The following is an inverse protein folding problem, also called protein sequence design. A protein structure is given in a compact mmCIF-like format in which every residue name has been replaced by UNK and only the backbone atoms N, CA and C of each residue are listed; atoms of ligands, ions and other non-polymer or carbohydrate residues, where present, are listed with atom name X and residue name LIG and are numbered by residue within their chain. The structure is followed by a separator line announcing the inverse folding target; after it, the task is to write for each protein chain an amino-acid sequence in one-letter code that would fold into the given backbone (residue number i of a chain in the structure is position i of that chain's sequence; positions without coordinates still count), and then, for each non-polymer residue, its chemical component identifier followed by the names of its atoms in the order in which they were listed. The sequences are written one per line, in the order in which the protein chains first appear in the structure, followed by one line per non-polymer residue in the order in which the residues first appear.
data_IF_456719102848
#
_entry.id   IF_456719102848
#
_cell.length_a   1.000
_cell.length_b   1.000
_cell.length_c   1.000
_cell.angle_alpha   90.00
_cell.angle_beta   90.00
_cell.angle_gamma   90.00
#
_symmetry.space_group_name_H-M   'P 1'
#
loop_
_entity.id
_entity.type
_entity.pdbx_description
1 polymer ?
#
# COMPACT_ATOMS: atom_id res chain seq x y z
N UNK A 1 26.03 -16.58 -0.51
CA UNK A 1 25.11 -16.70 -1.03
C UNK A 1 24.79 -15.78 -1.42
N UNK A 2 24.89 -16.00 -2.12
CA UNK A 2 24.61 -15.24 -2.74
C UNK A 2 23.77 -15.55 -3.29
N UNK A 3 22.96 -15.90 -3.06
CA UNK A 3 22.22 -15.81 -3.41
C UNK A 3 21.19 -15.00 -3.25
N UNK A 4 21.58 -14.27 -3.35
CA UNK A 4 20.48 -13.38 -2.01
C UNK A 4 19.86 -12.94 -3.47
N UNK A 5 18.81 -12.50 -3.88
CA UNK A 5 17.95 -11.66 -4.54
C UNK A 5 18.66 -11.42 -5.93
N UNK A 6 17.96 -10.60 -6.49
CA UNK A 6 18.08 -9.79 -7.54
C UNK A 6 19.07 -8.62 -7.68
N UNK A 7 19.79 -8.82 -8.91
CA UNK A 7 20.86 -7.27 -9.01
C UNK A 7 19.90 -6.19 -9.26
N UNK A 8 18.51 -6.24 -9.59
CA UNK A 8 17.62 -5.18 -9.67
C UNK A 8 17.43 -5.31 -8.37
N UNK A 9 16.77 -3.68 -8.20
CA UNK A 9 16.59 -3.16 -6.87
C UNK A 9 15.01 -4.07 -6.32
N UNK A 10 14.58 -3.90 -5.27
CA UNK A 10 13.58 -4.95 -4.73
C UNK A 10 12.97 -4.60 -3.50
N UNK A 11 12.25 -5.26 -2.68
CA UNK A 11 11.54 -5.35 -1.83
C UNK A 11 11.69 -6.62 -0.78
N UNK A 12 11.90 -6.19 0.29
CA UNK A 12 11.75 -7.26 1.49
C UNK A 12 10.36 -7.21 2.64
N UNK A 13 9.59 -8.12 2.69
CA UNK A 13 8.29 -8.07 3.04
C UNK A 13 8.28 -8.65 4.30
N UNK A 14 8.40 -8.60 5.75
CA UNK A 14 8.77 -8.75 6.65
C UNK A 14 7.24 -8.80 7.11
N UNK A 15 6.42 -9.73 6.99
CA UNK A 15 5.35 -10.41 7.78
C UNK A 15 5.20 -11.35 8.94
N UNK A 16 6.09 -11.27 9.89
CA UNK A 16 6.17 -11.99 10.81
C UNK A 16 6.78 -13.50 11.00
N UNK A 17 6.46 -14.68 11.76
CA UNK A 17 6.65 -15.70 11.89
C UNK A 17 6.45 -16.56 10.74
N UNK A 18 5.29 -15.99 10.19
CA UNK A 18 4.09 -17.39 9.33
C UNK A 18 4.89 -17.78 8.27
N UNK A 19 5.73 -17.18 7.86
CA UNK A 19 6.36 -17.20 6.49
C UNK A 19 5.90 -16.91 5.42
N UNK A 20 5.05 -15.72 5.17
CA UNK A 20 4.33 -15.18 4.20
C UNK A 20 5.26 -14.24 3.97
N UNK A 21 6.17 -13.84 4.85
CA UNK A 21 7.41 -12.33 4.51
C UNK A 21 8.13 -13.27 3.23
N UNK A 22 9.07 -12.59 2.52
CA UNK A 22 10.04 -13.36 1.72
C UNK A 22 10.46 -11.14 0.85
N UNK A 23 10.51 -11.72 -0.16
CA UNK A 23 11.03 -10.85 -1.14
C UNK A 23 10.22 -10.05 -1.86
N UNK A 24 9.62 -9.31 -3.18
CA UNK A 24 9.57 -9.16 -4.38
C UNK A 24 9.75 -7.91 -5.08
N UNK A 25 9.50 -7.95 -6.46
CA UNK A 25 9.96 -7.22 -7.23
C UNK A 25 9.32 -5.42 -7.26
N UNK A 26 10.06 -5.13 -7.72
CA UNK A 26 9.57 -3.43 -7.65
C UNK A 26 8.16 -3.52 -8.82
N UNK A 27 8.20 -4.41 -9.85
CA UNK A 27 7.13 -4.14 -10.81
C UNK A 27 5.73 -4.94 -10.72
N UNK A 28 5.91 -5.59 -9.27
CA UNK A 28 4.40 -5.93 -8.59
C UNK A 28 3.86 -5.51 -7.93
N UNK A 29 2.45 -5.00 -7.51
CA UNK A 29 2.10 -4.31 -6.78
C UNK A 29 2.34 -4.86 -5.02
N UNK A 30 2.32 -3.38 -4.47
CA UNK A 30 2.89 -3.45 -3.37
C UNK A 30 1.80 -4.84 -2.28
N UNK A 31 2.82 -5.54 -1.67
CA UNK A 31 1.98 -6.16 -0.88
C UNK A 31 1.08 -5.93 0.46
N UNK A 32 0.21 -6.23 0.90
CA UNK A 32 -1.22 -5.50 2.10
C UNK A 32 0.16 -4.49 2.57
N UNK A 33 -0.43 -3.43 2.60
CA UNK A 33 0.13 -2.51 3.71
C UNK A 33 -0.51 -2.82 5.36
N UNK A 34 -0.06 -3.11 6.37
CA UNK A 34 -0.97 -3.38 7.38
C UNK A 34 0.00 -2.33 8.39
N UNK A 35 -0.43 -2.71 9.64
CA UNK A 35 -0.40 -1.17 10.87
C UNK A 35 0.69 -0.89 11.17
N UNK A 36 1.68 -2.04 11.17
CA UNK A 36 3.19 -2.14 11.29
C UNK A 36 4.01 -2.09 10.04
N UNK A 37 5.52 -1.52 10.43
CA UNK A 37 6.15 -1.24 9.53
C UNK A 37 6.69 -2.90 8.88
N UNK A 38 6.54 -3.57 7.74
CA UNK A 38 6.50 -3.97 7.11
C UNK A 38 7.77 -4.37 5.79
N UNK A 39 7.85 -3.06 5.19
CA UNK A 39 8.59 -2.99 3.73
C UNK A 39 9.93 -2.52 3.99
N UNK A 40 10.89 -2.95 3.80
CA UNK A 40 12.43 -2.31 3.47
C UNK A 40 12.56 -2.78 1.94
N UNK A 41 13.03 -1.33 1.47
CA UNK A 41 13.70 -1.20 0.20
C UNK A 41 15.28 -1.24 0.01
N UNK A 42 15.42 -2.53 -0.68
CA UNK A 42 17.06 -2.92 -1.14
C UNK A 42 17.77 -2.59 -2.47
N UNK A 43 18.30 -2.13 -2.62
CA UNK A 43 19.36 -1.89 -3.85
C UNK A 43 21.01 -1.95 -3.64
N UNK A 44 21.79 -2.03 -4.67
CA UNK A 44 22.93 -2.48 -4.44
C UNK A 44 23.85 -1.30 -5.34
N UNK A 45 24.29 -1.10 -4.34
CA UNK A 45 25.06 0.29 -4.34
C UNK A 45 26.78 0.06 -4.30
N UNK A 46 28.06 -0.12 -5.45
CA UNK A 46 29.37 -0.37 -5.10
C UNK A 46 29.52 -1.94 -5.04
N UNK A 47 28.54 -2.93 -5.37
CA UNK A 47 29.08 -4.24 -4.89
C UNK A 47 28.00 -4.49 -3.74
N UNK A 48 27.06 -3.63 -3.01
CA UNK A 48 27.11 -3.64 -1.80
C UNK A 48 25.41 -3.56 -1.17
N UNK A 49 24.64 -4.49 -1.33
CA UNK A 49 23.37 -4.33 -0.62
C UNK A 49 22.86 -3.41 0.48
N UNK A 50 22.30 -2.13 -0.36
CA UNK A 50 21.98 -1.49 1.08
C UNK A 50 20.72 -1.43 0.81
N UNK A 51 19.81 -1.10 2.49
CA UNK A 51 18.68 -1.33 2.89
C UNK A 51 18.25 -0.76 3.78
N UNK A 52 17.30 -0.08 3.49
CA UNK A 52 16.24 1.46 4.07
C UNK A 52 14.42 0.93 4.31
N UNK A 53 13.91 1.06 5.28
CA UNK A 53 12.76 0.60 5.58
C UNK A 53 11.33 1.86 4.50
N UNK A 54 10.65 1.05 3.83
CA UNK A 54 10.00 2.40 3.33
C UNK A 54 9.49 3.93 4.05
N UNK A 55 9.38 5.21 3.60
CA UNK A 55 9.03 6.32 4.38
C UNK A 55 7.28 6.37 4.14
N UNK A 56 6.86 6.85 5.10
CA UNK A 56 5.50 7.11 5.19
C UNK A 56 5.24 7.98 3.74
N UNK A 57 5.69 8.87 3.27
CA UNK A 57 5.69 9.37 2.14
C UNK A 57 5.10 8.66 0.43
N UNK A 58 6.63 7.13 0.94
CA UNK A 58 6.55 5.68 -0.31
C UNK A 58 5.31 5.16 0.42
N UNK A 59 4.87 4.88 1.36
CA UNK A 59 3.46 3.98 1.81
C UNK A 59 2.18 4.87 1.61
N UNK A 60 1.96 6.07 1.56
CA UNK A 60 1.28 6.97 0.80
C UNK A 60 1.21 6.83 -0.44
N UNK A 61 2.35 7.12 -0.89
CA UNK A 61 1.67 6.69 -2.22
C UNK A 61 1.43 5.76 -2.99
N UNK A 62 2.16 4.42 -2.43
CA UNK A 62 1.91 2.91 -2.67
C UNK A 62 0.06 2.90 -2.72
N UNK A 63 -0.17 3.19 -1.72
CA UNK A 63 -1.93 3.29 -1.54
C UNK A 63 -2.60 4.23 -2.19
N UNK A 64 -1.94 5.41 -3.25
CA UNK A 64 -2.57 6.17 -4.28
C UNK A 64 -3.63 7.35 -3.33
N UNK A 65 -2.94 7.50 -2.24
CA UNK A 65 -3.38 8.73 -1.74
C UNK A 65 -2.51 10.06 -2.61
N UNK A 66 -3.41 11.38 -2.95
CA UNK A 66 -2.75 12.26 -3.31
C UNK A 66 -1.81 12.90 -2.18
N UNK A 67 -0.24 13.26 -3.25
CA UNK A 67 0.77 14.08 -2.58
C UNK A 67 0.17 15.08 -1.72
N UNK A 68 -0.75 15.69 -1.89
CA UNK A 68 -1.56 16.74 -0.82
C UNK A 68 -2.13 16.33 -0.26
N UNK A 69 -2.51 14.78 0.47
CA UNK A 69 -2.92 14.26 1.66
C UNK A 69 -1.88 14.11 2.62
N UNK A 70 -1.97 14.71 3.56
CA UNK A 70 -0.65 14.97 4.85
C UNK A 70 -1.20 14.63 5.61
N UNK A 71 -0.35 13.50 6.40
CA UNK A 71 -0.56 13.26 7.97
C UNK A 71 0.29 14.03 8.99
N UNK A 72 -0.61 15.10 9.77
CA UNK A 72 -0.25 16.46 10.30
C UNK A 72 0.40 15.90 11.97
N UNK A 73 0.34 15.20 12.07
CA UNK A 73 0.25 14.59 13.67
C UNK A 73 0.75 12.82 13.96
N UNK A 74 1.32 13.18 14.96
CA UNK A 74 1.92 11.23 15.32
C UNK A 74 3.10 11.20 14.96
N UNK A 75 3.88 10.41 15.07
CA UNK A 75 5.12 9.95 14.90
C UNK A 75 4.92 8.91 13.74
N UNK A 76 6.26 8.15 13.40
CA UNK A 76 6.04 7.69 12.26
C UNK A 76 5.19 6.35 12.02
N UNK A 77 5.03 5.28 13.40
CA UNK A 77 4.30 4.54 13.67
C UNK A 77 3.03 4.30 13.88
N UNK A 78 2.40 5.87 14.15
CA UNK A 78 1.11 6.62 14.23
C UNK A 78 0.19 6.60 12.69
N UNK A 79 1.58 6.89 11.79
CA UNK A 79 1.13 7.24 10.30
C UNK A 79 0.86 5.67 9.73
N UNK A 80 2.18 5.15 9.53
CA UNK A 80 1.88 3.68 9.39
C UNK A 80 0.91 2.85 9.70
N UNK A 81 0.38 3.67 11.04
CA UNK A 81 -0.69 2.43 11.21
C UNK A 81 -1.88 3.06 10.58
N UNK A 82 -2.06 4.03 10.59
CA UNK A 82 -3.17 5.18 10.30
C UNK A 82 -3.43 4.99 8.79
N UNK A 83 -2.06 4.37 7.59
CA UNK A 83 -2.20 3.54 6.84
C UNK A 83 -2.90 2.12 6.36
N UNK A 84 -2.30 1.50 7.66
CA UNK A 84 -2.74 0.01 7.17
C UNK A 84 -4.42 -0.39 7.71
N UNK A 85 -4.86 0.63 8.32
CA UNK A 85 -6.19 1.13 8.66
C UNK A 85 -7.25 1.78 7.58
N UNK A 86 -7.10 2.23 6.75
CA UNK A 86 -7.36 3.29 5.57
C UNK A 86 -7.51 2.09 4.06
N UNK A 87 -8.29 2.69 3.62
CA UNK A 87 -8.82 2.26 2.09
C UNK A 87 -7.96 2.83 0.97
N UNK A 88 -7.04 2.43 0.03
CA UNK A 88 -6.29 3.07 -1.26
C UNK A 88 -7.87 3.26 -1.63
N UNK A 89 -7.53 5.10 -1.79
CA UNK A 89 -8.48 6.17 -2.60
C UNK A 89 -8.60 5.57 -3.59
N UNK A 90 -7.96 5.07 -5.15
CA UNK A 90 -8.63 4.69 -6.16
C UNK A 90 -9.20 3.70 -6.40
N UNK A 91 -8.78 2.61 -5.31
CA UNK A 91 -10.03 0.83 -4.85
C UNK A 91 -10.97 1.47 -4.41
N UNK A 92 -11.65 2.44 -3.85
CA UNK A 92 -12.39 2.81 -3.30
C UNK A 92 -13.13 3.60 -4.14
N UNK A 93 -12.77 4.76 -5.05
CA UNK A 93 -13.05 5.51 -6.14
C UNK A 93 -14.06 4.41 -7.10
N UNK A 94 -13.06 3.50 -7.35
CA UNK A 94 -13.84 2.00 -8.47
C UNK A 94 -14.87 1.63 -8.11
N UNK A 95 -15.19 1.28 -6.81
CA UNK A 95 -15.65 0.77 -6.23
C UNK A 95 -16.82 1.23 -6.24
N UNK A 96 -17.51 2.81 -5.99
CA UNK A 96 -18.10 3.66 -5.84
C UNK A 96 -18.81 4.01 -7.17
N UNK A 97 -18.03 4.23 -8.43
CA UNK A 97 -18.07 4.38 -9.56
C UNK A 97 -18.98 3.01 -10.03
N UNK A 98 -18.20 1.75 -9.90
CA UNK A 98 -18.86 0.83 -10.21
C UNK A 98 -20.40 0.59 -9.43
N UNK A 99 -21.36 0.99 -8.59
CA UNK A 99 -22.11 0.74 -7.74
C UNK A 99 -23.41 1.49 -8.54
N UNK A 100 -22.26 3.18 -8.59
CA UNK A 100 -22.99 4.07 -9.01
C UNK A 100 -23.72 4.18 -10.82
N UNK A 101 -22.89 3.00 -11.38
CA UNK A 101 -22.92 2.61 -13.02
C UNK A 101 -24.25 2.26 -13.08
N UNK A 102 -23.94 0.90 -12.26
CA UNK A 102 -24.91 -0.29 -12.27
C UNK A 102 -26.15 -0.07 -11.66
N UNK A 103 -26.54 1.36 -11.06
CA UNK A 103 -27.57 2.03 -10.71
C UNK A 103 -28.33 1.94 -12.60
N UNK A 104 -29.91 1.63 -12.51
CA UNK A 104 -30.58 2.05 -13.80
C UNK A 104 -31.27 3.63 -13.61
N UNK A 105 -31.33 4.20 -14.54
CA UNK A 105 -31.78 5.15 -14.48
C UNK A 105 -33.09 5.59 -13.58
N UNK A 106 -33.55 4.43 -13.88
CA UNK A 106 -34.88 4.42 -13.18
C UNK A 106 -35.02 4.37 -12.10
N UNK A 107 -34.67 4.50 -11.52
CA UNK A 107 -34.40 4.72 -10.23
C UNK A 107 -34.80 4.81 -9.35
N UNK A 108 -35.48 5.29 -9.38
CA UNK A 108 -35.81 6.02 -8.55
C UNK A 108 -35.43 5.93 -7.59
N UNK A 109 -35.79 5.71 -7.13
CA UNK A 109 -36.31 5.62 -6.38
C UNK A 109 -36.24 5.24 -5.87
N UNK A 110 -36.44 5.32 -5.14
CA UNK A 110 -36.82 5.80 -4.13
C UNK A 110 -36.44 5.10 -3.46
N UNK A 111 -36.62 4.86 -3.21
CA UNK A 111 -35.96 4.51 -2.83
C UNK A 111 -35.82 4.01 -2.01
N UNK A 112 -35.59 4.60 -2.20
CA UNK A 112 -35.04 3.90 -1.65
C UNK A 112 -34.46 3.68 -0.76
N UNK A 113 -34.53 4.05 -0.54
CA UNK A 113 -33.80 4.05 0.10
C UNK A 113 -34.11 3.47 0.85
N UNK A 114 -34.49 3.37 1.47
CA UNK A 114 -33.44 2.72 2.31
C UNK A 114 -32.92 1.94 2.70
N UNK A 115 -32.64 2.24 2.83
CA UNK A 115 -31.63 1.34 3.27
C UNK A 115 -31.11 1.51 3.70
#
# INVERSE_FOLDING_TARGET
MATVGPRKPFLIVYYGSDGAGGWQGLHAPLRTITTLDRFAFVRRVAGKHMIRMLQVPELKQAMGFPRSYRFRHGVRRNKIALLGNGVCPPVMKAIVKSLTRIRPTAAPSRSTTRV
#
